data_IF_659136383006
#
_entry.id   IF_659136383006
#
_cell.length_a   1.000
_cell.length_b   1.000
_cell.length_c   1.000
_cell.angle_alpha   90.00
_cell.angle_beta   90.00
_cell.angle_gamma   90.00
#
_symmetry.space_group_name_H-M   'P 1'
#
loop_
_entity.id
_entity.type
_entity.pdbx_description
1 polymer ?
#
# COMPACT_ATOMS: atom_id res chain seq x y z
N UNK A 1 12.36 -1.55 22.06
CA UNK A 1 11.35 -0.84 21.98
C UNK A 1 10.25 -1.93 21.75
N UNK A 2 9.51 -2.39 22.76
CA UNK A 2 8.36 -3.34 23.32
C UNK A 2 7.22 -3.64 21.75
N UNK A 3 6.53 -4.77 21.89
CA UNK A 3 5.74 -4.67 20.89
C UNK A 3 4.70 -3.92 21.39
N UNK A 4 4.35 -3.03 20.55
CA UNK A 4 2.85 -2.44 21.15
C UNK A 4 2.15 -2.13 19.43
N UNK A 5 0.82 -1.91 19.39
CA UNK A 5 0.47 -1.36 18.39
C UNK A 5 0.40 -0.09 17.88
N UNK A 6 0.96 0.95 18.99
CA UNK A 6 0.83 2.31 18.78
C UNK A 6 2.62 1.97 18.32
N UNK A 7 3.48 1.41 18.73
CA UNK A 7 4.54 1.19 17.85
C UNK A 7 4.65 0.84 16.32
N UNK A 8 3.99 -0.30 15.75
CA UNK A 8 3.47 -0.83 14.64
C UNK A 8 2.91 0.61 14.02
N UNK A 9 1.94 1.36 14.07
CA UNK A 9 1.70 2.14 14.01
C UNK A 9 2.30 3.45 13.62
N UNK A 10 3.11 3.67 14.37
CA UNK A 10 4.97 4.84 14.57
C UNK A 10 5.42 4.41 13.18
N UNK A 11 5.80 3.18 13.11
CA UNK A 11 6.58 2.23 12.48
C UNK A 11 6.04 2.79 10.97
N UNK A 12 4.93 2.10 10.57
CA UNK A 12 4.05 2.44 9.30
C UNK A 12 3.87 3.76 9.24
N UNK A 13 3.44 4.78 9.87
CA UNK A 13 3.53 6.53 9.47
C UNK A 13 5.22 7.09 9.15
N UNK A 14 6.06 6.82 10.20
CA UNK A 14 7.66 6.87 9.44
C UNK A 14 7.85 6.74 8.12
N UNK A 15 7.78 4.79 8.11
CA UNK A 15 7.93 4.66 6.73
C UNK A 15 7.21 5.16 5.10
N UNK A 16 5.79 5.32 5.62
CA UNK A 16 4.71 6.22 4.53
C UNK A 16 5.81 7.79 4.61
N UNK A 17 5.73 8.35 5.56
CA UNK A 17 5.90 9.72 5.37
C UNK A 17 7.48 9.94 4.51
N UNK A 18 8.48 8.83 4.78
CA UNK A 18 9.72 8.62 4.61
C UNK A 18 9.47 8.27 2.89
N UNK A 19 8.34 7.99 2.19
CA UNK A 19 8.21 7.66 0.75
C UNK A 19 8.14 8.96 0.04
N UNK A 20 7.16 9.64 1.11
CA UNK A 20 6.51 10.91 0.55
C UNK A 20 7.56 11.99 0.34
N UNK A 21 8.22 12.09 1.78
CA UNK A 21 8.60 13.29 2.00
C UNK A 21 10.18 13.70 1.78
N UNK A 22 10.68 12.30 1.88
CA UNK A 22 12.18 11.99 1.17
C UNK A 22 12.50 11.64 -0.32
N UNK A 23 11.36 10.70 -0.50
CA UNK A 23 11.33 9.79 -1.96
C UNK A 23 10.87 10.52 -3.17
N UNK A 24 10.16 11.52 -2.53
CA UNK A 24 8.76 12.49 -3.42
C UNK A 24 7.96 11.63 -4.28
N UNK A 25 7.74 10.27 -3.38
CA UNK A 25 6.43 9.38 -3.59
C UNK A 25 5.15 10.13 -4.02
N UNK A 26 4.13 10.56 -5.11
CA UNK A 26 2.69 10.49 -4.83
C UNK A 26 1.83 9.67 -4.16
N UNK A 27 0.95 10.45 -2.78
CA UNK A 27 -0.06 10.01 -2.50
C UNK A 27 -0.79 9.11 -3.28
N UNK A 28 -0.59 9.08 -4.47
CA UNK A 28 -2.18 8.16 -5.52
C UNK A 28 -1.10 7.42 -6.09
N UNK A 29 -0.08 7.66 -6.13
CA UNK A 29 0.88 6.13 -6.72
C UNK A 29 1.08 5.35 -5.54
N UNK A 30 0.82 5.88 -4.24
CA UNK A 30 1.08 4.57 -3.02
C UNK A 30 0.13 3.72 -2.75
N UNK A 31 0.10 2.52 -2.89
CA UNK A 31 -0.78 1.10 -2.59
C UNK A 31 -0.43 0.76 -1.21
N UNK A 32 -1.27 0.84 -0.52
CA UNK A 32 -0.92 0.06 0.66
C UNK A 32 -1.34 -1.35 0.83
N UNK A 33 -0.37 -1.88 1.32
CA UNK A 33 -0.84 -3.64 1.15
C UNK A 33 -0.86 -4.38 2.73
N UNK A 34 -1.75 -4.97 3.07
CA UNK A 34 -2.12 -5.88 4.03
C UNK A 34 -2.15 -6.94 4.09
N UNK A 35 -1.62 -7.64 4.70
CA UNK A 35 -2.10 -9.53 4.33
C UNK A 35 -2.46 -10.04 6.22
N UNK A 36 -3.42 -10.25 6.57
CA UNK A 36 -3.80 -11.21 7.91
C UNK A 36 -3.32 -10.10 8.82
N UNK A 37 -2.67 -9.77 9.77
CA UNK A 37 -1.89 -9.08 10.52
C UNK A 37 -1.72 -7.63 10.10
N UNK A 38 -1.08 -7.47 9.12
CA UNK A 38 -0.55 -6.62 8.35
C UNK A 38 -1.93 -5.45 8.11
N UNK A 39 -3.10 -6.02 8.28
CA UNK A 39 -4.12 -5.43 7.83
C UNK A 39 -4.31 -4.10 8.41
N UNK A 40 -4.28 -4.03 9.90
CA UNK A 40 -3.97 -3.38 10.98
C UNK A 40 -3.40 -1.81 10.56
N UNK A 41 -1.95 -1.87 10.47
CA UNK A 41 -1.34 -0.63 10.16
C UNK A 41 -1.95 -0.32 8.91
N UNK A 42 -2.08 -1.26 7.71
CA UNK A 42 -2.61 -0.72 6.50
C UNK A 42 -3.76 0.39 6.75
N UNK A 43 -4.66 -0.55 7.00
CA UNK A 43 -6.02 0.55 7.81
C UNK A 43 -6.05 1.17 8.10
N UNK A 44 -4.96 1.64 9.17
CA UNK A 44 -4.97 2.88 9.80
C UNK A 44 -4.14 3.72 8.98
N UNK A 45 -3.25 3.75 8.50
CA UNK A 45 -2.74 4.27 7.52
C UNK A 45 -3.56 4.76 6.28
N UNK A 46 -4.32 3.72 5.79
CA UNK A 46 -5.27 4.82 4.51
C UNK A 46 -6.08 5.18 5.36
N UNK A 47 -6.80 5.11 6.53
CA UNK A 47 -7.70 6.32 7.14
C UNK A 47 -7.18 7.84 7.70
N UNK A 48 -5.59 7.49 7.89
CA UNK A 48 -4.87 9.37 7.88
C UNK A 48 -5.11 9.97 7.23
N UNK A 49 -5.25 9.68 5.79
CA UNK A 49 -5.54 10.13 4.66
C UNK A 49 -6.94 10.06 3.91
N UNK A 50 -7.83 10.44 4.28
CA UNK A 50 -9.25 10.37 4.06
C UNK A 50 -9.38 11.68 2.53
N UNK A 51 -10.57 11.75 2.07
CA UNK A 51 -10.16 12.52 0.68
C UNK A 51 -10.90 14.02 2.07
N UNK A 52 -10.27 14.96 0.89
CA UNK A 52 -10.46 16.47 1.27
C UNK A 52 -12.02 16.14 0.82
N UNK A 53 -12.58 17.19 2.51
CA UNK A 53 -13.62 17.84 2.25
C UNK A 53 -14.17 19.01 1.29
N UNK A 54 -13.26 19.43 0.60
CA UNK A 54 -12.78 20.51 -0.19
C UNK A 54 -11.55 20.76 -0.76
N UNK A 55 -11.55 20.48 -1.79
CA UNK A 55 -10.22 20.75 -2.50
C UNK A 55 -8.88 22.28 -2.40
N UNK A 56 -8.95 22.38 -1.09
CA UNK A 56 -7.96 23.54 -0.38
C UNK A 56 -6.70 22.56 -0.60
N UNK A 57 -5.89 23.33 -1.37
CA UNK A 57 -4.45 23.01 -2.22
C UNK A 57 -3.66 22.35 -0.98
N UNK A 58 -3.84 22.35 0.12
CA UNK A 58 -2.54 21.94 0.93
C UNK A 58 -3.16 20.68 1.87
N UNK A 59 -4.14 20.26 1.56
CA UNK A 59 -4.69 19.10 2.50
C UNK A 59 -3.75 17.62 1.90
N UNK A 60 -3.40 16.53 2.33
CA UNK A 60 -2.81 15.47 2.02
C UNK A 60 -3.90 14.83 1.19
N UNK A 61 -3.09 14.37 0.03
CA UNK A 61 -3.42 13.50 -1.00
C UNK A 61 -4.44 12.50 -0.53
N UNK A 62 -5.17 11.53 -1.26
CA UNK A 62 -5.41 10.25 -1.14
C UNK A 62 -4.67 9.43 -1.17
N UNK A 63 -4.49 8.28 -0.71
CA UNK A 63 -3.74 6.83 -1.52
C UNK A 63 -4.04 6.73 -2.80
N UNK A 64 -3.17 5.83 -3.22
CA UNK A 64 -3.69 5.87 -4.52
C UNK A 64 -4.87 4.18 -4.52
N UNK A 65 -4.59 3.21 -3.27
CA UNK A 65 -5.07 2.40 -3.10
C UNK A 65 -4.85 1.39 -1.63
N UNK A 66 -6.00 0.77 -1.42
CA UNK A 66 -5.82 -0.60 -0.21
C UNK A 66 -6.03 -1.69 -0.63
N UNK A 67 -4.86 -2.52 -0.50
CA UNK A 67 -5.25 -3.76 -0.82
C UNK A 67 -4.81 -4.80 0.87
N UNK A 68 -6.24 -5.76 1.35
CA UNK A 68 -6.37 -6.21 2.27
C UNK A 68 -6.32 -7.65 1.95
N UNK A 69 -5.70 -8.43 2.20
CA UNK A 69 -5.38 -9.99 2.19
C UNK A 69 -5.96 -10.97 3.61
N UNK A 70 -6.68 -11.54 3.62
CA UNK A 70 -6.98 -12.62 4.81
C UNK A 70 -7.31 -11.68 5.99
N UNK A 71 -8.05 -10.32 5.84
CA UNK A 71 -8.19 -9.43 6.90
C UNK A 71 -9.17 -9.34 7.86
N UNK A 72 -8.60 -9.37 9.16
CA UNK A 72 -9.69 -9.31 10.39
C UNK A 72 -10.52 -8.02 10.94
N UNK A 73 -11.34 -8.18 11.23
CA UNK A 73 -12.40 -7.11 12.31
C UNK A 73 -11.63 -6.56 13.21
N UNK A 74 -10.98 -7.02 14.22
CA UNK A 74 -9.86 -6.89 15.09
C UNK A 74 -9.22 -7.90 15.81
N UNK A 75 -8.20 -7.62 15.99
CA UNK A 75 -7.26 -9.57 17.04
C UNK A 75 -8.54 -9.66 17.90
N UNK A 76 -9.46 -9.39 19.28
CA UNK A 76 -10.02 -9.29 19.86
C UNK A 76 -11.23 -10.54 18.67
N UNK A 77 -11.84 -9.88 17.68
CA UNK A 77 -12.36 -10.59 16.92
C UNK A 77 -11.92 -12.02 15.99
N UNK A 78 -10.73 -12.06 15.91
CA UNK A 78 -9.79 -12.90 14.92
C UNK A 78 -9.66 -14.34 16.12
N UNK A 79 -9.33 -13.96 17.28
CA UNK A 79 -9.38 -14.76 18.06
C UNK A 79 -10.64 -14.98 18.52
N UNK A 80 -11.49 -14.65 19.06
CA UNK A 80 -12.49 -15.15 19.04
C UNK A 80 -13.02 -16.14 17.85
N UNK A 81 -12.83 -16.23 16.40
CA UNK A 81 -13.47 -16.89 15.39
C UNK A 81 -12.19 -18.34 15.71
N UNK A 82 -11.24 -18.32 16.14
CA UNK A 82 -10.59 -19.32 16.67
C UNK A 82 -10.60 -19.77 17.80
N UNK A 83 -10.82 -19.79 18.83
CA UNK A 83 -11.02 -19.88 19.94
C UNK A 83 -12.04 -19.98 21.13
N UNK A 84 -13.13 -19.07 20.32
CA UNK A 84 -14.19 -19.17 20.77
C UNK A 84 -14.28 -17.53 21.87
N UNK A 85 -15.47 -17.19 22.14
CA UNK A 85 -15.93 -15.75 22.94
C UNK A 85 -15.50 -15.72 24.45
N UNK A 86 -15.41 -17.57 24.98
CA UNK A 86 -14.70 -16.92 26.50
C UNK A 86 -13.20 -16.49 26.21
N UNK A 87 -12.30 -17.31 25.92
CA UNK A 87 -11.16 -16.97 25.11
C UNK A 87 -10.92 -15.45 25.34
N UNK A 88 -11.87 -15.20 24.18
CA UNK A 88 -11.24 -13.96 23.24
C UNK A 88 -11.57 -12.85 24.09
N UNK A 89 -12.31 -12.92 25.86
CA UNK A 89 -12.68 -11.67 26.30
C UNK A 89 -11.47 -11.44 27.34
N UNK A 90 -10.29 -12.32 27.59
CA UNK A 90 -9.04 -12.10 27.94
C UNK A 90 -8.29 -10.80 27.09
N UNK A 91 -8.75 -11.04 25.47
CA UNK A 91 -7.55 -10.26 25.00
C UNK A 91 -7.70 -9.02 25.00
N UNK A 92 -7.01 -8.27 25.10
CA UNK A 92 -6.75 -6.39 25.19
C UNK A 92 -7.57 -6.33 23.41
N UNK A 93 -7.99 -5.42 23.00
CA UNK A 93 -9.14 -4.74 21.79
C UNK A 93 -7.57 -4.52 21.09
N UNK A 94 -6.90 -4.62 19.77
CA UNK A 94 -5.65 -3.98 19.16
C UNK A 94 -6.72 -4.36 17.60
N UNK A 95 -5.77 -3.18 16.99
CA UNK A 95 -5.88 -2.87 16.00
C UNK A 95 -7.94 -3.23 15.01
N UNK A 96 -8.61 -2.19 15.53
CA UNK A 96 -10.11 -1.52 15.51
C UNK A 96 -10.16 -1.55 14.37
N UNK A 97 -9.99 -2.63 13.22
CA UNK A 97 -10.15 -2.00 11.44
C UNK A 97 -11.79 -1.94 11.62
N UNK A 98 -12.80 -2.70 11.81
CA UNK A 98 -13.81 -2.29 11.81
C UNK A 98 -14.58 -1.10 12.29
N UNK A 99 -13.79 -0.57 13.00
CA UNK A 99 -14.03 0.90 13.28
C UNK A 99 -13.49 1.50 12.28
N UNK A 100 -11.82 1.89 12.27
CA UNK A 100 -11.36 2.49 11.19
C UNK A 100 -11.66 2.87 9.99
N UNK A 101 -11.60 1.47 9.32
CA UNK A 101 -12.20 1.27 7.81
C UNK A 101 -13.03 1.86 7.36
N UNK A 102 -14.31 2.73 8.02
CA UNK A 102 -15.01 3.56 7.24
C UNK A 102 -14.60 4.71 7.45
N UNK A 103 -13.45 5.53 7.72
CA UNK A 103 -12.44 6.52 7.31
C UNK A 103 -11.84 6.19 6.03
N UNK A 104 -11.45 5.32 5.80
CA UNK A 104 -10.99 4.85 4.51
C UNK A 104 -11.68 5.66 3.32
N UNK A 105 -10.93 6.24 2.46
CA UNK A 105 -11.37 7.16 1.27
C UNK A 105 -11.26 6.56 -0.64
N UNK A 106 -9.73 5.68 -0.10
CA UNK A 106 -9.12 5.49 -1.53
C UNK A 106 -9.83 4.11 -1.91
N UNK A 107 -9.39 3.46 -3.13
CA UNK A 107 -10.21 2.36 -3.62
C UNK A 107 -9.17 1.70 -2.67
N UNK A 108 -10.28 0.51 -2.24
CA UNK A 108 -10.01 -0.56 -1.52
C UNK A 108 -10.43 -2.19 -1.97
N UNK A 109 -9.55 -2.60 -2.56
CA UNK A 109 -9.47 -4.50 -2.60
C UNK A 109 -9.59 -5.07 -1.35
N UNK A 110 -10.80 -5.58 -0.93
CA UNK A 110 -10.52 -7.07 -0.03
C UNK A 110 -10.18 -8.46 -0.79
N UNK A 111 -9.96 -9.29 -0.38
CA UNK A 111 -9.79 -10.66 -1.24
C UNK A 111 -9.00 -11.75 -0.05
N UNK A 112 -9.92 -12.72 -0.02
CA UNK A 112 -10.57 -13.62 1.46
C UNK A 112 -10.70 -14.92 0.90
N UNK A 113 -9.55 -15.93 1.46
CA UNK A 113 -10.07 -17.15 1.01
C UNK A 113 -10.83 -18.33 1.31
N UNK A 114 -11.84 -18.80 0.33
CA UNK A 114 -13.04 -19.50 0.70
C UNK A 114 -12.46 -20.77 1.51
N UNK A 115 -11.09 -21.35 1.97
CA UNK A 115 -10.64 -22.27 2.18
C UNK A 115 -9.83 -21.41 3.66
N UNK A 116 -9.91 -20.85 3.76
CA UNK A 116 -9.25 -19.92 4.93
C UNK A 116 -9.63 -20.35 6.36
N UNK A 117 -9.58 -21.20 6.64
CA UNK A 117 -9.95 -22.28 8.04
C UNK A 117 -9.23 -21.16 9.52
N UNK A 118 -8.24 -20.51 9.76
CA UNK A 118 -7.91 -19.80 10.60
C UNK A 118 -8.64 -18.74 10.60
N UNK A 119 -8.67 -17.50 9.24
CA UNK A 119 -9.76 -16.10 9.63
C UNK A 119 -10.87 -16.47 8.96
N UNK A 120 -12.19 -16.22 9.19
CA UNK A 120 -13.76 -16.53 8.66
C UNK A 120 -13.92 -15.13 7.72
N UNK A 121 -13.96 -15.87 6.53
CA UNK A 121 -13.96 -14.56 5.23
C UNK A 121 -15.01 -13.63 5.82
N UNK A 122 -16.25 -13.67 6.76
CA UNK A 122 -17.42 -13.00 7.42
C UNK A 122 -16.52 -11.64 7.88
N UNK A 123 -14.97 -11.57 7.96
CA UNK A 123 -13.92 -10.82 8.75
C UNK A 123 -13.81 -9.67 7.70
N UNK A 124 -13.99 -10.09 6.48
CA UNK A 124 -13.41 -9.23 5.87
C UNK A 124 -14.74 -8.82 4.90
N UNK A 125 -15.74 -9.78 4.74
CA UNK A 125 -17.05 -8.89 4.06
C UNK A 125 -17.71 -7.91 5.35
N UNK A 126 -17.08 -8.16 6.25
CA UNK A 126 -17.60 -6.78 7.56
C UNK A 126 -16.79 -5.82 7.59
N UNK A 127 -15.62 -5.92 7.04
CA UNK A 127 -14.91 -4.59 6.60
C UNK A 127 -15.40 -4.13 5.11
N UNK A 128 -15.72 -4.80 4.21
CA UNK A 128 -16.40 -4.24 3.21
C UNK A 128 -17.45 -3.63 3.15
N UNK A 129 -18.27 -4.40 3.53
CA UNK A 129 -19.47 -3.93 4.50
C UNK A 129 -19.59 -2.22 5.05
N UNK A 130 -18.59 -2.11 6.12
CA UNK A 130 -18.34 -1.01 6.46
C UNK A 130 -17.39 0.21 5.80
N UNK A 131 -16.65 -0.59 4.62
CA UNK A 131 -15.84 0.78 3.70
C UNK A 131 -16.75 0.95 2.57
N UNK A 132 -16.72 2.99 2.29
CA UNK A 132 -17.88 3.71 2.19
C UNK A 132 -17.03 4.06 0.74
N UNK A 133 -15.68 3.93 0.41
CA UNK A 133 -14.73 4.24 -0.63
C UNK A 133 -15.17 2.94 -1.82
N UNK A 134 -14.67 3.23 -3.25
CA UNK A 134 -15.25 2.25 -4.38
C UNK A 134 -14.21 1.25 -3.78
N UNK A 135 -14.60 0.03 -3.71
CA UNK A 135 -14.47 -1.76 -3.12
C UNK A 135 -14.93 -2.57 -3.95
N UNK A 136 -14.08 -3.48 -3.79
CA UNK A 136 -14.68 -5.05 -4.24
C UNK A 136 -14.28 -6.27 -3.34
N UNK A 137 -14.54 -6.89 -3.10
CA UNK A 137 -14.42 -8.29 -2.39
C UNK A 137 -14.29 -9.32 -3.66
N UNK A 138 -13.02 -10.31 -3.19
CA UNK A 138 -12.70 -11.53 -4.04
C UNK A 138 -12.73 -12.75 -3.17
N UNK A 139 -13.46 -14.00 -3.44
CA UNK A 139 -13.34 -15.24 -2.71
C UNK A 139 -12.68 -15.93 -3.39
N UNK A 140 -11.32 -16.61 -3.40
CA UNK A 140 -10.85 -17.37 -4.06
C UNK A 140 -11.32 -18.63 -3.95
N UNK A 141 -11.76 -19.35 -3.98
CA UNK A 141 -12.33 -20.75 -3.38
C UNK A 141 -11.48 -21.87 -3.00
N UNK A 142 -10.22 -22.05 -3.48
CA UNK A 142 -9.16 -22.82 -3.09
C UNK A 142 -7.74 -21.94 -2.61
N UNK A 143 -8.14 -20.26 -2.25
CA UNK A 143 -6.72 -19.85 -1.37
C UNK A 143 -7.59 -20.14 0.03
N UNK A 144 -5.77 -20.65 0.83
CA UNK A 144 -6.44 -20.47 2.04
C UNK A 144 -5.59 -19.73 2.90
N UNK A 145 -5.36 -19.31 4.43
CA UNK A 145 -5.21 -18.39 5.36
C UNK A 145 -3.67 -18.14 5.12
N UNK A 146 -3.00 -18.83 4.57
CA UNK A 146 -1.17 -18.73 3.93
C UNK A 146 -0.78 -19.65 2.43
N UNK A 147 -1.85 -19.30 1.50
CA UNK A 147 -1.57 -19.25 0.46
C UNK A 147 -0.48 -18.58 -0.51
N UNK A 148 0.30 -19.11 -1.14
CA UNK A 148 1.23 -18.47 -1.89
C UNK A 148 0.59 -17.42 -2.63
N UNK A 149 0.29 -16.29 -2.41
CA UNK A 149 -0.46 -15.08 -3.60
C UNK A 149 0.26 -15.05 -5.13
N UNK A 150 1.68 -15.70 -5.11
CA UNK A 150 1.60 -15.42 -6.05
C UNK A 150 1.69 -17.13 -7.05
N UNK A 151 1.57 -17.86 -6.29
CA UNK A 151 1.57 -19.01 -6.86
C UNK A 151 0.64 -19.75 -7.53
N UNK A 152 -0.93 -18.24 -7.76
CA UNK A 152 -1.74 -18.21 -8.33
C UNK A 152 -2.43 -17.21 -8.42
N UNK A 153 -2.44 -16.41 -10.04
CA UNK A 153 -2.41 -15.26 -10.59
C UNK A 153 -4.18 -14.88 -10.07
N UNK A 154 -4.61 -15.73 -9.97
CA UNK A 154 -6.49 -15.07 -9.24
C UNK A 154 -6.66 -14.76 -7.95
N UNK A 155 -5.31 -14.99 -7.14
CA UNK A 155 -5.54 -14.88 -5.27
C UNK A 155 -4.69 -13.27 -5.47
N UNK A 156 -4.13 -12.85 -6.31
CA UNK A 156 -3.82 -11.54 -6.55
C UNK A 156 -3.52 -10.46 -7.42
N UNK A 157 -2.79 -10.92 -8.15
CA UNK A 157 -2.62 -10.31 -9.45
C UNK A 157 -4.22 -9.82 -10.45
N UNK A 158 -4.43 -10.70 -10.76
CA UNK A 158 -5.68 -10.52 -11.47
C UNK A 158 -6.53 -9.63 -11.05
N UNK A 159 -6.91 -9.79 -9.66
CA UNK A 159 -7.82 -8.62 -8.90
C UNK A 159 -7.34 -7.26 -8.73
N UNK A 160 -6.32 -7.38 -8.65
CA UNK A 160 -5.34 -5.96 -8.24
C UNK A 160 -5.56 -5.50 -9.77
N UNK A 161 -5.09 -5.97 -10.72
CA UNK A 161 -4.81 -5.26 -12.27
C UNK A 161 -6.09 -5.05 -12.49
N UNK A 162 -7.32 -5.75 -12.63
CA UNK A 162 -8.68 -5.53 -12.65
C UNK A 162 -9.72 -4.54 -12.26
N UNK A 163 -9.28 -4.24 -10.84
CA UNK A 163 -9.53 -3.39 -9.62
C UNK A 163 -9.03 -2.17 -9.79
N UNK A 164 -7.53 -2.02 -9.90
CA UNK A 164 -6.88 -0.86 -9.72
C UNK A 164 -7.07 0.03 -11.67
N UNK A 165 -7.63 -1.04 -12.64
CA UNK A 165 -6.82 -0.72 -14.05
C UNK A 165 -5.67 -0.07 -14.16
N UNK A 166 -4.69 -1.04 -13.73
CA UNK A 166 -3.25 -1.25 -14.50
C UNK A 166 -3.30 -0.53 -15.25
N UNK A 167 -3.12 0.35 -15.89
CA UNK A 167 -2.86 0.29 -17.78
C UNK A 167 -1.52 -0.87 -17.64
N UNK A 168 -1.56 -1.11 -19.08
CA UNK A 168 -0.25 -2.26 -19.42
C UNK A 168 0.74 -1.44 -19.21
N UNK A 169 1.56 -1.75 -17.85
CA UNK A 169 2.53 -1.07 -17.56
C UNK A 169 3.62 -2.23 -17.70
N UNK A 170 3.58 -2.36 -18.85
CA UNK A 170 5.24 -2.67 -19.19
C UNK A 170 6.26 -1.95 -18.67
N UNK A 171 7.01 -1.77 -17.56
CA UNK A 171 7.94 -1.28 -17.18
C UNK A 171 9.09 -1.82 -17.68
N UNK A 172 9.68 -1.32 -19.02
CA UNK A 172 10.86 -2.04 -19.89
C UNK A 172 12.07 -1.77 -18.65
N UNK A 173 11.51 -1.45 -17.50
CA UNK A 173 12.53 -0.74 -16.32
C UNK A 173 11.88 -1.15 -15.16
N UNK A 174 12.60 -1.87 -14.15
CA UNK A 174 12.17 -2.25 -12.64
C UNK A 174 11.81 -0.57 -12.19
N UNK A 175 11.31 -0.53 -11.12
CA UNK A 175 11.19 0.87 -9.96
C UNK A 175 12.98 0.69 -9.61
N UNK A 176 13.51 1.77 -9.40
CA UNK A 176 15.08 2.27 -8.91
C UNK A 176 15.10 2.90 -7.85
N UNK A 177 15.46 2.18 -6.52
CA UNK A 177 15.44 3.18 -5.65
C UNK A 177 16.75 4.06 -5.52
N UNK A 178 16.91 4.98 -4.87
CA UNK A 178 18.04 5.77 -4.40
C UNK A 178 18.78 4.51 -4.11
N UNK A 179 20.24 4.45 -4.78
CA UNK A 179 21.80 4.31 -3.96
C UNK A 179 21.68 4.27 -2.82
N UNK A 180 21.64 5.45 -2.31
CA UNK A 180 22.20 6.24 -1.23
C UNK A 180 21.09 5.47 0.19
N UNK A 181 20.13 4.71 -0.21
CA UNK A 181 19.17 4.08 1.07
C UNK A 181 19.61 3.38 1.30
N UNK A 182 20.07 2.17 0.81
CA UNK A 182 21.01 1.37 1.19
C UNK A 182 22.77 1.50 1.79
N UNK A 183 23.12 2.32 1.76
CA UNK A 183 24.21 2.96 2.46
C UNK A 183 24.19 2.96 4.14
N UNK A 184 25.00 2.93 4.20
CA UNK A 184 24.88 2.50 6.16
C UNK A 184 25.21 4.28 6.58
N UNK A 185 24.02 4.07 7.52
CA UNK A 185 23.47 5.52 8.25
C UNK A 185 24.44 6.82 8.41
N UNK A 186 25.77 5.96 9.02
CA UNK A 186 26.72 7.02 8.80
C UNK A 186 27.21 8.00 7.54
N UNK A 187 26.98 7.07 6.44
CA UNK A 187 27.48 7.44 5.42
C UNK A 187 26.54 8.34 4.59
N UNK A 188 25.23 8.08 4.75
CA UNK A 188 23.81 8.40 4.23
C UNK A 188 24.26 9.90 5.17
N UNK A 189 23.93 9.62 6.49
CA UNK A 189 24.03 11.38 6.79
C UNK A 189 24.96 12.12 6.30
N UNK A 190 26.09 11.85 5.94
CA UNK A 190 27.45 12.49 5.27
C UNK A 190 26.73 12.75 3.72
N UNK A 191 26.46 11.89 3.12
CA UNK A 191 25.92 12.31 1.91
C UNK A 191 24.75 13.09 1.54
N UNK A 192 23.76 13.54 2.95
CA UNK A 192 22.64 14.40 2.75
C UNK A 192 23.09 15.22 3.18
N UNK A 193 24.03 15.58 3.93
CA UNK A 193 24.68 16.86 4.53
C UNK A 193 25.24 17.80 3.10
N UNK A 194 26.08 16.74 2.68
CA UNK A 194 27.09 17.02 0.99
C UNK A 194 26.08 17.76 0.41
N UNK A 195 24.62 17.05 0.15
CA UNK A 195 23.82 17.58 -1.08
C UNK A 195 23.11 18.62 -0.17
N UNK A 196 22.80 18.95 0.75
CA UNK A 196 21.95 20.14 1.03
C UNK A 196 23.25 21.01 1.66
N UNK A 197 24.20 21.42 1.12
CA UNK A 197 25.69 22.27 0.64
C UNK A 197 26.05 22.92 -0.61
N UNK A 198 26.12 21.88 -1.37
CA UNK A 198 25.81 21.58 -3.01
C UNK A 198 25.18 22.23 -3.33
N UNK A 199 23.51 22.53 -3.14
CA UNK A 199 22.27 23.08 -3.51
C UNK A 199 23.04 24.65 -3.51
N UNK A 200 22.75 25.63 -4.47
CA UNK A 200 22.91 27.66 -4.30
C UNK A 200 21.97 27.76 -3.44
N UNK A 201 22.27 28.77 -2.33
CA UNK A 201 21.66 29.49 -1.38
C UNK A 201 20.41 30.25 -2.48
N UNK A 202 18.70 29.24 -1.73
CA UNK A 202 18.05 29.96 -2.29
C UNK A 202 18.08 31.41 -2.16
N UNK A 203 18.10 32.52 -2.72
CA UNK A 203 18.06 33.74 -2.58
C UNK A 203 16.16 34.06 -2.17
N UNK A 204 15.66 33.99 -1.92
CA UNK A 204 14.29 34.28 -1.28
C UNK A 204 14.18 35.65 -1.11
N UNK A 205 13.08 36.33 -1.82
CA UNK A 205 12.55 37.64 -1.22
C UNK A 205 11.75 37.54 0.19
N UNK A 206 11.74 38.12 0.62
CA UNK A 206 11.33 38.08 2.10
C UNK A 206 9.73 38.00 2.30
N UNK A 207 9.25 38.02 1.54
CA UNK A 207 7.57 37.87 1.96
C UNK A 207 7.22 36.26 1.19
N UNK A 208 7.88 35.49 0.29
CA UNK A 208 7.08 34.51 -0.14
C UNK A 208 7.38 33.44 1.07
N UNK A 209 6.33 33.00 1.71
CA UNK A 209 6.53 31.78 2.28
C UNK A 209 5.95 30.36 1.58
N UNK A 210 6.77 29.73 1.84
CA UNK A 210 6.66 28.16 1.33
C UNK A 210 6.07 27.35 0.48
N UNK A 211 4.48 28.16 0.68
CA UNK A 211 3.56 27.33 0.45
C UNK A 211 3.00 27.78 -0.76
N UNK A 212 3.85 28.31 -1.60
CA UNK A 212 3.42 28.91 -2.83
C UNK A 212 3.73 28.98 -4.28
N UNK A 213 4.86 27.59 -4.54
CA UNK A 213 5.78 27.36 -5.24
C UNK A 213 5.55 26.01 -6.32
N UNK A 214 4.49 25.43 -5.97
CA UNK A 214 4.11 24.11 -6.41
C UNK A 214 2.97 24.10 -7.12
N UNK A 215 2.97 24.97 -8.16
CA UNK A 215 1.92 25.46 -9.36
C UNK A 215 2.14 24.42 -10.21
N UNK A 216 0.77 23.72 -10.78
CA UNK A 216 0.98 22.92 -11.63
C UNK A 216 1.33 22.76 -12.95
N UNK A 217 2.72 22.07 -13.26
CA UNK A 217 3.53 22.56 -13.89
C UNK A 217 4.77 21.40 -14.12
N UNK A 218 4.45 20.18 -13.73
CA UNK A 218 5.06 18.79 -14.29
C UNK A 218 4.15 17.88 -14.66
N UNK A 219 3.63 17.81 -16.01
CA UNK A 219 3.92 16.58 -17.07
C UNK A 219 5.03 16.01 -17.00
N UNK A 220 5.19 15.19 -16.03
CA UNK A 220 5.96 14.09 -16.90
C UNK A 220 5.39 13.54 -18.09
N UNK A 221 6.40 13.94 -19.30
CA UNK A 221 6.30 13.38 -20.70
C UNK A 221 7.31 12.02 -20.42
N UNK A 222 6.86 11.22 -20.28
CA UNK A 222 7.58 9.95 -20.66
C UNK A 222 8.36 8.99 -21.51
N UNK A 223 9.09 10.17 -22.42
CA UNK A 223 9.71 9.59 -23.47
C UNK A 223 11.29 9.67 -22.92
N UNK A 224 11.65 8.39 -23.59
CA UNK A 224 12.84 7.55 -23.35
C UNK A 224 14.37 8.64 -23.68
N UNK A 225 15.27 8.16 -22.95
CA UNK A 225 16.70 8.77 -22.98
C UNK A 225 17.57 9.91 -23.43
N UNK A 226 18.47 10.08 -22.54
CA UNK A 226 19.51 10.74 -22.59
C UNK A 226 20.41 10.37 -21.37
N UNK A 227 21.65 9.96 -21.12
CA UNK A 227 22.19 9.66 -19.76
C UNK A 227 23.39 11.23 -19.67
N UNK A 228 23.19 11.17 -18.63
CA UNK A 228 24.76 12.20 -18.27
C UNK A 228 24.73 12.03 -16.23
N UNK A 229 25.60 11.64 -15.85
CA UNK A 229 26.04 12.06 -14.05
C UNK A 229 25.47 11.02 -13.08
N UNK A 230 26.58 9.95 -12.49
CA UNK A 230 26.25 8.97 -11.98
C UNK A 230 25.81 9.05 -10.85
N UNK A 231 24.69 7.71 -10.48
CA UNK A 231 24.47 7.60 -9.02
C UNK A 231 24.24 5.85 -9.18
N UNK A 232 24.84 4.92 -8.36
CA UNK A 232 24.85 3.74 -9.06
C UNK A 232 23.31 3.20 -8.45
N UNK A 233 22.25 3.41 -9.49
CA UNK A 233 20.80 2.21 -8.56
C UNK A 233 21.02 1.19 -8.61
N UNK A 234 20.48 0.88 -7.40
CA UNK A 234 20.47 -0.59 -7.14
C UNK A 234 19.08 -1.26 -7.79
N UNK A 235 19.09 -2.20 -8.76
CA UNK A 235 17.72 -2.29 -8.93
C UNK A 235 17.54 -4.03 -8.40
N UNK A 236 15.93 -3.51 -7.27
CA UNK A 236 15.39 -4.87 -7.02
C UNK A 236 15.26 -6.07 -7.84
N UNK A 237 16.25 -6.93 -7.69
CA UNK A 237 15.75 -8.62 -9.00
C UNK A 237 14.83 -9.51 -7.99
N UNK A 238 13.79 -9.55 -8.28
CA UNK A 238 12.60 -10.52 -7.84
C UNK A 238 13.00 -11.66 -8.83
N UNK A 239 13.49 -12.48 -7.89
CA UNK A 239 13.98 -13.99 -8.23
C UNK A 239 12.67 -14.90 -9.39
N UNK A 240 12.83 -14.80 -10.69
CA UNK A 240 12.22 -15.47 -11.74
C UNK A 240 11.96 -16.68 -11.05
N UNK A 241 10.56 -17.68 -10.48
CA UNK A 241 10.93 -18.99 -10.68
C UNK A 241 10.18 -19.46 -11.59
N UNK A 242 10.57 -20.35 -12.85
CA UNK A 242 10.15 -20.91 -13.84
C UNK A 242 8.58 -21.58 -14.57
N UNK A 243 8.01 -20.50 -14.66
CA UNK A 243 6.81 -20.63 -15.52
C UNK A 243 6.99 -21.91 -16.24
N UNK A 244 6.22 -22.90 -15.44
CA UNK A 244 5.77 -24.25 -16.10
C UNK A 244 4.53 -23.57 -17.35
N UNK A 245 4.62 -23.40 -18.59
CA UNK A 245 3.42 -23.39 -19.56
C UNK A 245 1.85 -23.93 -18.71
N UNK A 246 0.95 -22.86 -18.95
CA UNK A 246 -0.40 -23.09 -18.88
C UNK A 246 -0.68 -23.04 -20.03
N UNK A 247 -1.90 -24.15 -20.36
CA UNK A 247 -2.44 -24.59 -21.76
C UNK A 247 -3.76 -23.54 -21.57
N UNK A 248 -3.76 -22.89 -22.81
CA UNK A 248 -4.39 -21.76 -23.60
C UNK A 248 -6.03 -22.13 -23.38
N UNK A 249 -6.60 -20.67 -23.42
CA UNK A 249 -8.08 -20.34 -23.66
C UNK A 249 -9.11 -21.16 -22.57
N UNK A 250 -9.71 -20.42 -22.02
CA UNK A 250 -11.60 -20.74 -21.60
C UNK A 250 -12.49 -19.75 -21.63
N UNK A 251 -12.77 -19.51 -22.84
CA UNK A 251 -13.89 -18.25 -23.45
C UNK A 251 -15.10 -18.64 -21.86
N UNK A 252 -15.45 -17.38 -21.62
CA UNK A 252 -16.61 -16.82 -20.61
C UNK A 252 -17.24 -16.38 -21.72
N UNK A 253 -18.60 -16.05 -21.89
CA UNK A 253 -19.82 -15.49 -22.46
C UNK A 253 -20.70 -15.13 -21.00
N UNK A 254 -20.69 -13.98 -20.88
CA UNK A 254 -21.74 -13.83 -20.12
C UNK A 254 -22.80 -13.17 -20.70
N UNK A 255 -24.01 -13.95 -19.76
CA UNK A 255 -25.21 -13.95 -20.01
C UNK A 255 -25.96 -13.06 -18.55
N UNK A 256 -26.39 -11.98 -18.95
CA UNK A 256 -27.21 -11.25 -17.79
C UNK A 256 -28.25 -11.09 -17.90
N UNK A 257 -29.57 -11.26 -17.53
CA UNK A 257 -30.62 -10.99 -17.23
C UNK A 257 -31.10 -9.62 -17.50
#
# INVERSE_FOLDING_TARGET
MEPSEDAVYEVALTTFRFLVDEIGVRYSQIILFGRSLGSGPAVFLAAQYPAPLAALSWEPGVVGGLILVSAFSSIKAAVQSIVGRVLAWTFTERFPNSRIIANVSCSTLFIHGEADSLIPAEHSLKLFKRCRARKLLVTPSKMEHNSNLFGDASFLAVPAIHFFGFPGYYTASPPRLPAYLFEDPANRARMLKDRKESLPPMTRPSWLCDCLAKGDGQQMDVTFCRQENSVEDITIRFKEQACQQLPTAIDWWFHIP
#
